data_IF_094544743740
#
_entry.id   IF_094544743740
#
_cell.length_a   1.000
_cell.length_b   1.000
_cell.length_c   1.000
_cell.angle_alpha   90.00
_cell.angle_beta   90.00
_cell.angle_gamma   90.00
#
_symmetry.space_group_name_H-M   'P 1'
#
loop_
_entity.id
_entity.type
_entity.pdbx_description
1 polymer ?
#
# COMPACT_ATOMS: atom_id res chain seq x y z
N UNK A 1 -21.96 -4.91 69.14
CA UNK A 1 -20.75 -4.90 68.77
C UNK A 1 -20.35 -6.44 67.87
N UNK A 2 -19.79 -5.52 66.60
CA UNK A 2 -18.65 -4.44 66.72
C UNK A 2 -18.88 -4.21 65.33
N UNK A 3 -19.18 -3.11 65.06
CA UNK A 3 -19.03 -2.02 63.51
C UNK A 3 -17.74 -1.85 63.40
N UNK A 4 -17.33 -1.59 62.31
CA UNK A 4 -15.93 -1.15 62.33
C UNK A 4 -15.23 -1.72 61.81
N UNK A 5 -14.69 -2.42 60.70
CA UNK A 5 -13.33 -2.20 59.88
C UNK A 5 -13.67 -2.12 58.60
N UNK A 6 -13.25 -1.28 58.05
CA UNK A 6 -14.03 -1.18 56.25
C UNK A 6 -13.82 0.11 55.64
N UNK A 7 -13.16 0.79 56.51
CA UNK A 7 -12.88 2.35 55.60
C UNK A 7 -11.67 2.62 55.66
N UNK A 8 -10.74 2.06 55.85
CA UNK A 8 -8.93 1.95 56.19
C UNK A 8 -8.30 1.51 54.43
N UNK A 9 -8.95 1.32 53.43
CA UNK A 9 -8.59 0.79 52.41
C UNK A 9 -8.51 1.65 50.86
N UNK A 10 -9.29 3.06 51.18
CA UNK A 10 -9.24 3.77 50.00
C UNK A 10 -8.92 5.48 49.70
N UNK A 11 -7.27 5.45 50.67
CA UNK A 11 -6.60 6.38 50.89
C UNK A 11 -5.16 6.68 50.50
N UNK A 12 -4.98 5.61 49.77
CA UNK A 12 -3.49 5.54 49.29
C UNK A 12 -3.09 5.75 47.78
N UNK A 13 -4.30 6.23 47.35
CA UNK A 13 -4.79 6.11 45.44
C UNK A 13 -4.16 7.69 44.80
N UNK A 14 -4.21 8.49 45.76
CA UNK A 14 -4.09 10.24 45.35
C UNK A 14 -3.13 10.95 45.44
N UNK A 15 -1.70 10.01 45.31
CA UNK A 15 -0.44 11.14 45.00
C UNK A 15 0.47 10.58 44.08
N UNK A 16 -0.02 11.22 42.62
CA UNK A 16 0.79 11.06 41.17
C UNK A 16 1.03 11.65 40.52
N UNK A 17 0.34 13.07 40.84
CA UNK A 17 0.27 14.03 39.50
C UNK A 17 1.71 14.49 39.71
N UNK A 18 2.27 14.08 38.73
CA UNK A 18 3.55 14.65 38.09
C UNK A 18 3.25 15.73 37.22
N UNK A 19 3.34 16.80 37.11
CA UNK A 19 3.66 17.58 36.03
C UNK A 19 4.26 17.57 34.98
N UNK A 20 3.40 17.60 33.78
CA UNK A 20 4.19 17.47 32.24
C UNK A 20 4.49 18.92 32.36
N UNK A 21 5.92 18.61 32.48
CA UNK A 21 6.77 19.87 31.42
C UNK A 21 5.90 19.93 30.43
N UNK A 22 5.75 21.02 29.88
CA UNK A 22 5.79 21.19 28.52
C UNK A 22 7.20 21.39 27.77
N UNK A 23 6.93 20.54 26.48
CA UNK A 23 8.24 20.33 26.12
C UNK A 23 8.65 22.02 25.02
N UNK A 24 9.54 22.49 25.32
CA UNK A 24 10.42 24.00 24.76
C UNK A 24 9.72 24.00 23.42
N UNK A 25 8.98 25.09 22.95
CA UNK A 25 9.00 25.81 21.36
C UNK A 25 10.57 25.82 21.06
N UNK A 26 10.24 25.51 19.53
CA UNK A 26 11.26 26.55 18.96
C UNK A 26 12.23 25.69 18.49
N UNK A 27 13.06 24.55 17.83
CA UNK A 27 14.09 24.58 16.96
C UNK A 27 13.58 24.35 15.98
N UNK A 28 14.35 25.30 15.15
CA UNK A 28 13.58 25.40 13.27
C UNK A 28 14.60 23.82 13.09
N UNK A 29 13.82 23.00 12.05
CA UNK A 29 13.77 21.83 11.10
C UNK A 29 14.80 22.68 10.38
N UNK A 30 16.13 22.62 10.31
CA UNK A 30 17.27 23.05 9.65
C UNK A 30 17.54 21.64 8.81
N UNK A 31 17.65 20.42 9.52
CA UNK A 31 18.49 19.14 8.32
C UNK A 31 17.34 18.52 7.28
N UNK A 32 16.14 19.27 7.24
CA UNK A 32 15.05 18.77 5.94
C UNK A 32 16.10 19.55 4.69
N UNK A 33 16.19 20.71 4.93
CA UNK A 33 17.26 20.99 3.59
C UNK A 33 18.05 20.64 2.98
N UNK A 34 18.87 20.14 3.30
CA UNK A 34 20.21 19.62 3.01
C UNK A 34 20.03 18.26 2.78
N UNK A 35 19.21 17.28 3.22
CA UNK A 35 18.73 15.70 3.22
C UNK A 35 17.54 15.91 1.76
N UNK A 36 16.68 16.56 1.71
CA UNK A 36 16.47 16.97 0.06
C UNK A 36 16.90 17.21 -0.99
N UNK A 37 17.50 18.32 -0.85
CA UNK A 37 18.95 18.45 -1.93
C UNK A 37 19.68 17.25 -2.49
N UNK A 38 20.33 16.29 -1.29
CA UNK A 38 20.93 15.51 -1.43
C UNK A 38 20.17 14.49 -2.82
N UNK A 39 18.88 14.02 -2.21
CA UNK A 39 17.94 13.04 -2.50
C UNK A 39 17.37 13.58 -3.72
N UNK A 40 17.33 15.07 -4.66
CA UNK A 40 16.82 15.30 -5.41
C UNK A 40 17.95 15.23 -6.77
N UNK A 41 19.02 15.26 -6.57
CA UNK A 41 20.26 14.53 -7.22
C UNK A 41 20.41 13.53 -7.70
N UNK A 42 19.49 12.77 -6.90
CA UNK A 42 19.59 10.95 -7.35
C UNK A 42 18.29 10.33 -8.08
N UNK A 43 17.44 11.37 -7.89
CA UNK A 43 15.87 10.78 -8.13
C UNK A 43 15.86 11.17 -9.92
N UNK A 44 15.76 10.42 -10.26
CA UNK A 44 15.95 10.34 -11.93
C UNK A 44 14.87 10.75 -12.78
N UNK A 45 13.32 10.86 -12.39
CA UNK A 45 12.51 11.58 -12.62
C UNK A 45 12.03 12.88 -12.17
N UNK A 46 12.93 13.71 -11.18
CA UNK A 46 13.10 15.01 -11.00
C UNK A 46 12.88 16.01 -12.13
N UNK A 47 12.00 16.96 -11.78
CA UNK A 47 11.96 18.06 -13.59
C UNK A 47 13.45 18.51 -13.62
N UNK A 48 14.90 18.36 -12.93
CA UNK A 48 15.90 19.12 -13.05
C UNK A 48 16.79 17.86 -14.08
N UNK A 49 16.62 16.50 -13.57
CA UNK A 49 17.59 15.61 -14.33
C UNK A 49 16.73 15.17 -15.59
N UNK A 50 15.56 15.02 -15.79
CA UNK A 50 14.90 15.09 -16.47
C UNK A 50 14.51 15.54 -18.01
N UNK A 51 15.18 17.27 -17.49
CA UNK A 51 14.96 18.60 -18.33
C UNK A 51 16.59 18.34 -18.71
N UNK A 52 17.78 17.82 -17.86
CA UNK A 52 19.14 17.70 -18.62
C UNK A 52 19.29 16.69 -19.34
N UNK A 53 18.13 15.58 -19.40
CA UNK A 53 18.72 14.68 -19.92
C UNK A 53 17.86 15.10 -21.77
N UNK A 54 16.86 16.12 -21.29
CA UNK A 54 15.76 16.44 -22.54
C UNK A 54 16.85 17.23 -23.49
N UNK A 55 17.41 17.93 -23.03
CA UNK A 55 18.43 18.99 -23.37
C UNK A 55 19.69 18.39 -24.28
N UNK A 56 20.11 17.26 -23.72
CA UNK A 56 20.98 16.35 -24.39
C UNK A 56 20.17 15.46 -25.50
N UNK A 57 19.92 14.81 -25.44
CA UNK A 57 18.71 14.14 -26.39
C UNK A 57 18.20 15.21 -27.94
N UNK A 58 18.05 16.38 -27.18
CA UNK A 58 17.38 17.35 -28.33
C UNK A 58 18.70 17.63 -29.02
N UNK A 59 20.11 18.31 -28.66
CA UNK A 59 21.06 18.22 -29.26
C UNK A 59 22.01 17.09 -30.31
N UNK A 60 21.72 15.56 -29.62
CA UNK A 60 21.85 14.65 -30.32
C UNK A 60 21.27 14.43 -31.78
N UNK A 61 20.10 15.10 -31.61
CA UNK A 61 18.87 15.03 -32.75
C UNK A 61 19.14 15.79 -33.20
N UNK A 62 19.89 17.33 -33.19
CA UNK A 62 19.94 19.10 -33.94
C UNK A 62 18.32 19.18 -34.14
N UNK A 63 17.43 19.10 -32.62
CA UNK A 63 16.33 20.14 -32.68
C UNK A 63 16.64 20.68 -31.53
N UNK A 64 15.45 21.46 -31.16
CA UNK A 64 14.97 22.95 -30.24
C UNK A 64 15.16 22.04 -29.08
N UNK A 65 15.68 22.53 -27.89
CA UNK A 65 15.56 22.05 -26.86
C UNK A 65 13.92 22.71 -26.24
N UNK A 66 12.96 21.17 -25.90
CA UNK A 66 11.81 21.80 -24.92
C UNK A 66 11.66 21.99 -24.04
N UNK A 67 10.99 22.94 -22.96
CA UNK A 67 11.20 22.88 -22.15
C UNK A 67 9.68 22.24 -21.24
N UNK A 68 10.73 21.51 -20.30
CA UNK A 68 9.34 20.43 -19.60
C UNK A 68 8.41 21.31 -18.48
N UNK A 69 7.69 20.68 -17.66
CA UNK A 69 6.90 21.06 -16.97
C UNK A 69 6.60 19.79 -16.00
N UNK A 70 6.43 20.05 -14.96
CA UNK A 70 6.38 18.83 -13.51
C UNK A 70 5.05 18.72 -13.83
N UNK A 71 4.67 17.19 -14.06
CA UNK A 71 3.36 16.57 -14.50
C UNK A 71 3.06 15.92 -12.67
N UNK A 72 3.83 16.13 -12.08
CA UNK A 72 3.65 15.32 -10.47
C UNK A 72 4.25 16.08 -9.32
N UNK A 73 3.87 15.96 -8.24
CA UNK A 73 4.62 15.85 -7.06
C UNK A 73 5.39 15.00 -6.79
N UNK A 74 6.60 14.40 -6.04
CA UNK A 74 7.27 13.45 -5.22
C UNK A 74 6.44 14.10 -3.88
N UNK A 75 5.79 13.36 -3.23
CA UNK A 75 5.15 13.47 -1.11
C UNK A 75 5.24 12.91 -0.64
N UNK A 76 5.62 13.01 0.83
CA UNK A 76 5.40 11.85 1.68
C UNK A 76 4.15 12.66 2.57
N UNK A 77 3.53 11.62 3.17
CA UNK A 77 2.40 11.75 4.40
C UNK A 77 2.62 11.26 5.51
N UNK A 78 2.64 11.82 6.79
CA UNK A 78 2.56 11.25 7.71
C UNK A 78 1.05 11.58 8.87
N UNK A 79 0.75 10.11 9.19
CA UNK A 79 -0.70 10.24 9.86
C UNK A 79 -0.33 10.74 10.99
N UNK A 80 -1.15 11.05 11.92
CA UNK A 80 -0.99 11.43 13.58
C UNK A 80 -1.27 10.24 14.07
N UNK A 81 -2.44 9.52 13.86
CA UNK A 81 -3.82 8.58 14.24
C UNK A 81 -4.14 7.25 13.35
N UNK A 82 -5.14 6.94 13.70
CA UNK A 82 -5.67 5.60 12.90
C UNK A 82 -6.11 5.85 12.20
N UNK A 83 -6.67 7.43 12.33
CA UNK A 83 -8.40 7.83 11.89
C UNK A 83 -7.61 8.03 10.72
N UNK A 84 -6.36 9.26 10.07
CA UNK A 84 -5.67 9.78 9.49
C UNK A 84 -5.16 8.78 8.30
N UNK A 85 -4.67 7.51 9.26
CA UNK A 85 -3.95 6.76 8.51
C UNK A 85 -5.28 5.98 7.73
N UNK A 86 -6.29 5.69 8.39
CA UNK A 86 -7.18 5.21 7.60
C UNK A 86 -7.79 5.93 6.51
N UNK A 87 -8.22 7.33 6.68
CA UNK A 87 -8.35 8.04 5.44
C UNK A 87 -7.15 8.03 4.12
N UNK A 88 -5.81 8.02 4.65
CA UNK A 88 -4.61 7.84 3.74
C UNK A 88 -5.49 6.91 2.69
N UNK A 89 -5.63 5.67 3.48
CA UNK A 89 -5.59 4.15 2.61
C UNK A 89 -7.06 4.47 2.11
N UNK A 90 -8.22 5.00 2.39
CA UNK A 90 -9.27 5.37 2.22
C UNK A 90 -9.30 5.60 0.50
N UNK A 91 -8.30 6.43 0.25
CA UNK A 91 -8.31 7.22 -0.24
C UNK A 91 -7.99 6.69 -1.77
N UNK A 92 -8.71 6.29 -2.62
CA UNK A 92 -8.43 5.45 -3.91
C UNK A 92 -7.95 5.68 -5.23
N UNK A 93 -7.38 7.51 -4.76
CA UNK A 93 -6.36 7.90 -6.15
C UNK A 93 -4.98 7.72 -5.41
N UNK A 94 -4.10 7.03 -3.98
CA UNK A 94 -3.09 7.27 -3.60
C UNK A 94 -2.86 6.11 -3.68
N UNK A 95 -1.08 5.55 -4.58
CA UNK A 95 -0.51 4.44 -4.30
C UNK A 95 0.43 4.69 -3.40
N UNK A 96 0.41 4.48 -1.93
CA UNK A 96 0.98 4.88 -1.09
C UNK A 96 2.37 3.74 -0.51
N UNK A 97 3.15 4.28 -0.52
CA UNK A 97 4.42 3.16 0.47
C UNK A 97 4.84 3.52 1.52
N UNK A 98 5.63 2.74 1.64
CA UNK A 98 6.13 3.19 3.32
C UNK A 98 7.70 2.87 3.51
N UNK A 99 8.36 3.55 2.16
CA UNK A 99 9.53 3.67 1.84
C UNK A 99 10.08 4.56 0.77
N UNK A 100 11.36 5.56 0.71
CA UNK A 100 11.45 6.50 -0.22
C UNK A 100 11.42 6.09 -1.71
N UNK A 101 10.87 6.87 -2.71
CA UNK A 101 10.74 6.25 -4.24
C UNK A 101 11.56 6.72 -5.21
N UNK A 102 12.67 8.03 -4.41
CA UNK A 102 13.42 8.71 -5.20
C UNK A 102 14.80 7.77 -5.86
N UNK A 103 15.21 6.83 -4.94
CA UNK A 103 16.15 6.05 -5.64
C UNK A 103 16.26 4.44 -5.39
N UNK A 104 17.03 3.91 -5.88
CA UNK A 104 16.75 2.21 -5.65
C UNK A 104 17.11 1.65 -3.79
N UNK A 105 16.59 1.30 -3.84
CA UNK A 105 16.69 0.31 -2.11
C UNK A 105 16.58 -1.24 -1.91
N UNK A 106 17.23 -1.40 -0.90
CA UNK A 106 17.92 -2.92 -1.06
C UNK A 106 16.79 -3.50 0.31
N UNK A 107 16.87 -4.90 0.46
CA UNK A 107 15.30 -5.16 0.91
C UNK A 107 15.62 -4.84 2.25
N UNK A 108 16.86 -4.85 2.98
CA UNK A 108 17.12 -4.01 4.46
C UNK A 108 16.97 -2.87 4.65
N UNK A 109 16.68 -2.16 3.86
CA UNK A 109 16.42 -0.53 3.51
C UNK A 109 14.85 -0.47 3.27
N UNK A 110 14.24 -1.26 2.82
CA UNK A 110 12.79 -1.34 2.48
C UNK A 110 12.12 -1.92 3.60
N UNK A 111 12.78 -2.63 4.79
CA UNK A 111 12.51 -3.16 5.77
C UNK A 111 12.61 -2.21 6.82
N UNK A 112 13.86 -1.27 7.25
CA UNK A 112 14.18 -0.45 7.61
C UNK A 112 12.69 0.55 7.84
N UNK A 113 12.73 1.40 6.71
CA UNK A 113 11.80 1.71 6.10
C UNK A 113 10.23 1.98 6.84
N UNK A 114 10.19 0.35 6.38
CA UNK A 114 8.31 -0.39 6.92
C UNK A 114 8.53 -0.16 7.98
N UNK A 115 9.57 -0.23 9.09
CA UNK A 115 9.47 -0.54 10.65
C UNK A 115 9.51 1.12 11.24
N UNK A 116 10.43 1.69 10.59
CA UNK A 116 10.14 3.02 11.35
C UNK A 116 9.05 3.82 11.59
N UNK A 117 8.81 3.84 12.66
CA UNK A 117 8.06 4.55 13.48
C UNK A 117 8.40 5.49 14.42
N UNK A 118 9.41 5.64 14.85
CA UNK A 118 10.42 6.59 15.18
C UNK A 118 10.04 8.15 15.76
N UNK A 119 9.09 8.40 14.58
CA UNK A 119 8.16 9.37 14.82
C UNK A 119 7.40 9.71 15.99
N UNK A 120 7.01 11.07 16.29
CA UNK A 120 6.32 11.31 17.61
C UNK A 120 4.93 10.69 17.38
N UNK A 121 4.31 10.22 16.07
CA UNK A 121 3.05 10.01 15.88
C UNK A 121 3.07 8.36 16.16
N UNK A 122 4.51 7.79 15.64
CA UNK A 122 4.33 6.00 15.89
C UNK A 122 3.67 5.72 14.68
N UNK A 123 3.82 6.28 13.32
CA UNK A 123 3.20 5.52 11.85
C UNK A 123 4.49 6.14 11.35
N UNK A 124 4.88 5.07 9.93
CA UNK A 124 5.68 5.33 9.49
C UNK A 124 5.61 6.53 8.12
N UNK A 125 6.45 6.80 8.01
CA UNK A 125 5.85 7.96 6.40
C UNK A 125 5.26 6.93 4.91
N UNK A 126 4.62 8.03 4.33
CA UNK A 126 4.00 6.99 2.96
C UNK A 126 4.39 7.91 1.76
N UNK A 127 4.92 7.54 1.18
CA UNK A 127 5.45 8.17 -0.11
C UNK A 127 4.78 7.98 -1.08
N UNK A 128 4.38 8.57 -2.41
CA UNK A 128 3.57 8.67 -3.34
C UNK A 128 4.09 10.27 -4.27
N UNK A 129 3.82 9.70 -5.35
CA UNK A 129 3.49 10.79 -6.23
C UNK A 129 1.99 11.33 -6.54
N UNK A 130 1.71 12.40 -6.32
CA UNK A 130 0.25 13.13 -6.94
C UNK A 130 0.49 14.12 -7.70
N UNK A 131 -0.54 14.09 -9.16
CA UNK A 131 -0.46 15.11 -9.64
C UNK A 131 -0.28 16.76 -8.91
N UNK A 132 0.23 17.94 -10.11
CA UNK A 132 0.51 18.83 -9.71
C UNK A 132 -0.73 19.88 -9.00
N UNK A 133 -1.96 19.44 -9.61
CA UNK A 133 -3.29 20.01 -9.04
C UNK A 133 -3.54 19.30 -8.09
N UNK A 134 -3.05 18.41 -7.63
CA UNK A 134 -3.58 17.21 -6.18
C UNK A 134 -4.04 18.31 -4.71
N UNK A 135 -5.41 18.50 -4.86
CA UNK A 135 -5.86 18.80 -3.44
C UNK A 135 -5.29 17.63 -2.25
N UNK A 136 -4.57 18.41 -1.38
CA UNK A 136 -4.29 17.40 -0.55
C UNK A 136 -5.28 17.35 1.22
N UNK A 137 -5.36 16.29 2.03
CA UNK A 137 -6.59 16.25 2.65
C UNK A 137 -6.05 17.10 3.42
N UNK A 138 -6.89 17.76 4.53
CA UNK A 138 -7.01 18.59 5.79
C UNK A 138 -6.33 17.59 6.56
N UNK A 139 -5.57 18.52 7.33
CA UNK A 139 -4.90 18.45 8.65
C UNK A 139 -4.05 17.36 8.70
N UNK A 140 -3.12 16.47 7.45
CA UNK A 140 -2.72 15.57 7.55
C UNK A 140 -1.25 16.23 6.89
N UNK A 141 -0.33 15.63 7.64
CA UNK A 141 0.67 16.34 7.56
C UNK A 141 1.63 15.68 5.84
N UNK A 142 2.27 16.67 5.40
CA UNK A 142 3.01 16.34 4.23
C UNK A 142 3.89 16.70 3.73
N UNK A 143 4.53 16.38 3.27
CA UNK A 143 5.63 16.97 2.70
C UNK A 143 5.80 17.14 0.73
N UNK A 144 6.08 17.99 -0.09
CA UNK A 144 6.54 17.95 -0.97
C UNK A 144 7.78 17.97 -1.62
N UNK A 145 8.48 16.61 -1.43
CA UNK A 145 10.08 16.08 -1.89
C UNK A 145 10.84 16.75 -3.00
N UNK A 146 9.66 16.62 -4.11
CA UNK A 146 10.50 17.21 -5.56
C UNK A 146 9.28 17.68 -6.35
N UNK A 147 9.44 18.30 -7.39
CA UNK A 147 8.64 18.56 -9.10
C UNK A 147 9.05 16.88 -9.47
N UNK A 148 8.39 16.24 -10.14
CA UNK A 148 8.76 15.19 -11.00
C UNK A 148 8.21 14.99 -12.84
N UNK A 149 8.12 14.98 -13.38
CA UNK A 149 7.95 14.18 -14.84
C UNK A 149 7.99 12.83 -14.52
N UNK A 150 6.13 12.39 -14.56
CA UNK A 150 6.22 11.18 -15.09
C UNK A 150 5.76 10.95 -16.20
N UNK A 151 5.90 10.04 -17.52
CA UNK A 151 4.94 9.76 -18.27
C UNK A 151 3.68 9.07 -18.09
N UNK A 152 2.77 10.32 -18.30
CA UNK A 152 1.11 9.93 -18.30
C UNK A 152 0.52 9.48 -19.82
N UNK A 153 -0.13 8.50 -20.01
CA UNK A 153 -0.79 7.90 -21.28
C UNK A 153 -2.44 8.89 -20.93
N UNK A 154 -2.47 9.36 -20.21
CA UNK A 154 -3.85 10.24 -20.37
C UNK A 154 -3.81 11.28 -20.89
N UNK A 155 -4.80 11.71 -21.51
CA UNK A 155 -5.48 12.81 -22.87
C UNK A 155 -4.89 14.14 -22.31
N UNK A 156 -5.85 14.26 -20.86
CA UNK A 156 -5.10 15.25 -19.65
C UNK A 156 -4.35 15.56 -19.09
N UNK A 157 -3.13 15.39 -20.01
CA UNK A 157 -1.28 15.67 -19.57
C UNK A 157 -1.06 17.00 -19.81
N UNK A 158 -0.45 17.70 -18.52
CA UNK A 158 0.00 19.00 -18.48
C UNK A 158 0.70 19.44 -19.39
N UNK A 159 1.51 18.18 -20.03
CA UNK A 159 2.36 18.04 -21.17
C UNK A 159 1.80 17.20 -22.47
N UNK A 160 0.78 17.37 -23.02
CA UNK A 160 -0.01 16.78 -23.61
C UNK A 160 0.72 17.55 -25.28
N UNK A 161 0.38 18.84 -24.97
CA UNK A 161 1.18 19.44 -26.11
C UNK A 161 2.41 19.36 -26.69
N UNK A 162 3.19 18.74 -25.63
CA UNK A 162 5.01 18.24 -25.31
C UNK A 162 4.58 17.06 -26.23
N UNK A 163 4.16 15.76 -25.51
CA UNK A 163 3.79 14.66 -26.02
C UNK A 163 3.31 14.36 -26.89
N UNK A 164 2.87 15.11 -27.55
CA UNK A 164 2.04 15.28 -29.17
C UNK A 164 3.37 15.39 -29.93
N UNK A 165 4.86 16.04 -29.50
CA UNK A 165 5.46 16.37 -30.34
C UNK A 165 6.61 15.09 -29.98
N UNK A 166 6.67 14.74 -29.15
CA UNK A 166 7.72 13.50 -28.73
C UNK A 166 7.26 12.02 -29.25
N UNK A 167 7.76 11.53 -30.07
CA UNK A 167 7.79 9.81 -30.44
C UNK A 167 7.80 9.43 -28.94
N UNK A 168 7.43 8.14 -29.11
CA UNK A 168 7.79 7.09 -28.17
C UNK A 168 9.45 6.80 -27.88
N UNK A 169 9.87 6.80 -28.74
CA UNK A 169 11.78 6.74 -29.03
C UNK A 169 12.16 7.74 -28.23
N UNK A 170 11.77 9.16 -28.71
CA UNK A 170 12.47 10.37 -27.94
C UNK A 170 12.28 10.42 -26.34
N UNK A 171 11.33 10.25 -26.12
CA UNK A 171 10.87 9.70 -24.68
C UNK A 171 11.60 8.45 -23.95
N UNK A 172 11.86 7.73 -24.51
CA UNK A 172 12.88 6.86 -24.34
C UNK A 172 14.05 7.20 -23.40
N UNK A 173 14.68 7.54 -24.64
CA UNK A 173 16.08 7.99 -24.80
C UNK A 173 16.18 9.33 -23.90
N UNK A 174 15.06 10.01 -23.22
CA UNK A 174 15.92 11.14 -22.43
C UNK A 174 15.53 10.15 -21.10
N UNK A 175 14.25 9.12 -20.67
CA UNK A 175 14.52 8.42 -19.54
C UNK A 175 15.62 7.35 -19.23
N UNK A 176 16.25 6.85 -20.34
CA UNK A 176 17.17 6.04 -20.55
C UNK A 176 18.47 7.11 -19.88
N UNK A 177 18.44 8.02 -20.26
CA UNK A 177 19.59 8.89 -19.76
C UNK A 177 19.25 9.76 -18.38
N UNK A 178 17.94 10.13 -18.17
CA UNK A 178 18.04 10.43 -16.85
C UNK A 178 18.03 9.20 -15.78
N UNK A 179 17.90 8.54 -15.96
CA UNK A 179 18.43 6.89 -15.45
C UNK A 179 19.72 6.92 -15.09
N UNK A 180 20.84 6.83 -16.20
CA UNK A 180 21.88 6.86 -16.29
C UNK A 180 22.18 5.76 -16.91
N UNK A 181 21.34 5.00 -17.20
CA UNK A 181 22.15 3.71 -17.96
C UNK A 181 22.60 3.80 -19.05
N UNK A 182 22.80 2.96 -19.54
CA UNK A 182 24.00 2.93 -21.04
C UNK A 182 23.52 3.26 -22.31
N UNK A 183 23.42 3.72 -23.15
CA UNK A 183 23.12 4.03 -24.12
C UNK A 183 23.10 2.67 -24.91
N UNK A 184 21.83 2.57 -25.55
CA UNK A 184 20.89 1.29 -26.72
C UNK A 184 20.64 1.96 -27.51
N UNK A 185 21.26 0.67 -28.67
CA UNK A 185 20.68 0.96 -29.57
C UNK A 185 19.22 0.99 -29.98
N UNK A 186 18.65 1.75 -31.08
CA UNK A 186 16.91 1.64 -30.92
C UNK A 186 16.19 -0.08 -31.34
N UNK A 187 16.98 -0.90 -31.51
CA UNK A 187 16.81 -2.27 -31.86
C UNK A 187 16.81 -2.96 -30.22
N UNK A 188 17.82 -2.55 -29.57
CA UNK A 188 17.83 -3.30 -28.42
C UNK A 188 17.36 -2.58 -27.08
N UNK A 189 16.34 -1.32 -27.27
CA UNK A 189 15.55 -0.02 -26.60
C UNK A 189 13.99 -0.74 -26.32
N UNK A 190 13.85 -1.51 -27.48
CA UNK A 190 12.56 -1.84 -28.06
C UNK A 190 12.07 -3.29 -27.01
N UNK A 191 13.92 -4.31 -27.46
CA UNK A 191 14.00 -5.22 -26.26
C UNK A 191 13.65 -5.60 -25.17
N UNK A 192 13.54 -4.30 -24.55
CA UNK A 192 13.99 -4.36 -22.76
C UNK A 192 12.65 -3.50 -22.21
N UNK A 193 11.77 -3.51 -22.51
CA UNK A 193 10.55 -3.21 -22.61
C UNK A 193 9.32 -4.64 -22.25
N UNK A 194 9.04 -4.91 -20.85
CA UNK A 194 8.72 -6.06 -20.42
C UNK A 194 7.19 -5.71 -19.61
N UNK A 195 6.19 -6.31 -19.34
CA UNK A 195 5.24 -6.00 -18.65
C UNK A 195 5.04 -6.80 -17.54
N UNK A 196 5.05 -6.37 -16.27
CA UNK A 196 4.87 -7.62 -15.53
C UNK A 196 3.43 -8.32 -15.77
N UNK A 197 3.78 -9.42 -15.18
CA UNK A 197 2.70 -10.34 -14.89
C UNK A 197 3.26 -11.45 -13.54
N UNK A 198 1.89 -11.65 -13.04
CA UNK A 198 1.95 -12.36 -11.26
C UNK A 198 0.90 -13.52 -11.60
N UNK A 199 1.55 -14.61 -10.90
CA UNK A 199 0.39 -15.87 -11.11
C UNK A 199 0.09 -16.26 -9.45
N UNK A 200 -1.04 -15.75 -8.98
CA UNK A 200 -1.48 -16.02 -7.30
C UNK A 200 -2.34 -17.38 -7.73
N UNK A 201 -1.79 -18.19 -6.61
CA UNK A 201 -2.36 -19.32 -6.82
C UNK A 201 -2.33 -19.72 -5.20
N UNK A 202 -3.32 -20.62 -4.56
CA UNK A 202 -3.37 -21.23 -2.76
C UNK A 202 -4.09 -22.53 -2.70
N UNK A 203 -3.15 -22.87 -2.04
CA UNK A 203 -3.34 -24.61 -1.95
C UNK A 203 -4.14 -24.64 -0.23
N UNK A 204 -5.38 -25.44 -0.93
CA UNK A 204 -6.34 -25.53 -0.18
C UNK A 204 -5.58 -26.53 0.82
N UNK A 205 -5.83 -26.06 2.31
CA UNK A 205 -5.55 -27.48 2.81
C UNK A 205 -6.57 -28.46 3.67
N UNK A 206 -8.01 -28.55 3.00
CA UNK A 206 -9.37 -29.44 2.94
C UNK A 206 -9.08 -30.40 2.12
N UNK A 207 -8.29 -30.24 0.69
CA UNK A 207 -8.92 -31.01 -0.50
C UNK A 207 -7.12 -31.33 -0.52
N UNK A 208 -5.82 -30.23 -0.58
CA UNK A 208 -4.54 -30.69 -0.87
C UNK A 208 -4.39 -29.81 -2.30
N UNK A 209 -5.80 -29.15 -2.99
CA UNK A 209 -5.80 -28.71 -4.22
C UNK A 209 -4.91 -27.06 -4.53
N UNK A 210 -4.84 -27.28 -5.77
CA UNK A 210 -4.14 -25.73 -5.71
C UNK A 210 -5.52 -24.98 -6.61
N UNK A 211 -5.41 -24.26 -6.13
CA UNK A 211 -6.50 -23.03 -6.53
C UNK A 211 -5.96 -21.60 -7.09
N UNK A 212 -6.54 -20.59 -8.29
CA UNK A 212 -6.54 -19.64 -8.36
C UNK A 212 -6.97 -18.84 -7.50
N UNK A 213 -6.27 -17.41 -7.25
CA UNK A 213 -6.84 -16.30 -5.95
C UNK A 213 -7.29 -15.30 -7.44
N UNK A 214 -8.37 -15.19 -7.03
CA UNK A 214 -9.16 -14.23 -8.07
C UNK A 214 -9.36 -13.18 -7.49
N UNK A 215 -9.20 -11.96 -8.16
CA UNK A 215 -9.24 -10.42 -7.61
C UNK A 215 -8.67 -10.04 -6.19
N UNK A 216 -6.97 -10.74 -6.63
CA UNK A 216 -6.17 -10.00 -6.04
C UNK A 216 -5.22 -9.46 -6.36
N UNK A 217 -5.02 -7.70 -5.23
CA UNK A 217 -4.76 -6.62 -6.04
C UNK A 217 -2.73 -6.75 -6.22
N UNK A 218 -2.41 -7.01 -7.36
CA UNK A 218 -0.75 -6.73 -7.26
C UNK A 218 -0.34 -5.20 -7.54
N UNK A 219 0.42 -4.79 -7.05
CA UNK A 219 0.57 -3.77 -7.39
C UNK A 219 2.76 -4.06 -7.59
N UNK A 220 3.17 -3.10 -8.94
CA UNK A 220 4.72 -3.28 -9.46
C UNK A 220 5.19 -1.99 -9.29
N UNK A 221 6.07 -1.69 -9.45
CA UNK A 221 6.66 -0.79 -9.24
C UNK A 221 8.30 -0.24 -9.57
N UNK A 222 9.24 0.48 -9.65
CA UNK A 222 10.33 0.81 -10.05
C UNK A 222 10.90 2.19 -9.68
N UNK A 223 10.88 2.51 -8.81
CA UNK A 223 10.64 4.41 -8.05
C UNK A 223 9.08 4.62 -8.53
N UNK A 224 9.39 6.12 -9.08
CA UNK A 224 8.20 6.52 -8.92
C UNK A 224 7.12 6.10 -10.67
N UNK A 225 7.57 5.59 -10.65
CA UNK A 225 6.41 4.67 -12.27
C UNK A 225 5.93 3.39 -11.14
N UNK A 226 4.72 3.15 -11.21
CA UNK A 226 3.96 2.26 -10.59
C UNK A 226 2.76 2.28 -11.53
N UNK A 227 2.52 0.32 -11.58
CA UNK A 227 1.27 -0.14 -12.03
C UNK A 227 0.65 -0.95 -11.24
N UNK A 228 -0.71 -1.21 -11.15
CA UNK A 228 -1.62 -1.92 -10.31
C UNK A 228 -2.20 -2.56 -11.51
N UNK A 229 -2.98 -4.09 -10.83
CA UNK A 229 -3.25 -5.07 -11.86
C UNK A 229 -4.24 -5.82 -10.86
N UNK A 230 -5.11 -7.04 -11.18
CA UNK A 230 -6.22 -7.67 -10.44
C UNK A 230 -6.03 -8.85 -11.05
N UNK A 231 -5.93 -10.19 -10.14
CA UNK A 231 -5.84 -11.43 -10.67
C UNK A 231 -7.07 -11.85 -11.66
N UNK A 232 -7.22 -12.23 -12.39
CA UNK A 232 -8.06 -12.71 -13.18
C UNK A 232 -8.98 -14.53 -12.15
N UNK A 233 -9.98 -15.00 -13.25
CA UNK A 233 -10.23 -16.04 -13.41
C UNK A 233 -9.13 -17.37 -12.99
N UNK A 234 -8.07 -17.42 -13.68
CA UNK A 234 -7.20 -17.94 -13.72
C UNK A 234 -6.15 -17.34 -12.34
N UNK A 235 -5.94 -16.81 -11.84
CA UNK A 235 -4.96 -16.30 -10.62
C UNK A 235 -4.01 -15.59 -11.61
N UNK A 236 -4.14 -14.80 -12.51
CA UNK A 236 -3.11 -14.25 -13.58
C UNK A 236 -3.67 -12.71 -13.74
N UNK A 237 -2.51 -12.07 -13.06
CA UNK A 237 -2.66 -10.44 -13.03
C UNK A 237 -1.42 -9.71 -14.83
N UNK A 238 -2.16 -9.07 -15.24
CA UNK A 238 -0.76 -8.43 -16.37
C UNK A 238 -1.20 -7.13 -16.12
N UNK A 239 -0.01 -6.25 -16.30
CA UNK A 239 -0.24 -4.94 -16.14
C UNK A 239 -0.41 -4.46 -17.45
N UNK A 240 -1.07 -3.03 -17.37
CA UNK A 240 -1.33 -2.60 -18.89
C UNK A 240 0.08 -1.39 -19.08
N UNK A 241 0.66 -0.93 -18.19
CA UNK A 241 1.70 -0.37 -18.65
C UNK A 241 3.14 -1.20 -18.65
N UNK A 242 4.43 -0.79 -19.03
CA UNK A 242 5.73 -1.65 -19.37
C UNK A 242 6.89 -1.15 -18.45
N UNK A 243 7.93 -1.70 -17.99
CA UNK A 243 9.20 -1.43 -17.52
C UNK A 243 10.21 -1.85 -18.05
N UNK A 244 11.10 -0.88 -18.12
CA UNK A 244 12.04 -1.29 -18.95
C UNK A 244 13.49 -1.95 -17.75
N UNK A 245 13.41 -1.53 -16.32
CA UNK A 245 14.03 -1.56 -15.06
C UNK A 245 13.20 -3.05 -14.26
N UNK A 246 14.23 -4.02 -13.62
CA UNK A 246 13.64 -5.01 -12.88
C UNK A 246 12.64 -4.00 -11.75
N UNK A 247 11.51 -4.49 -11.65
CA UNK A 247 9.83 -3.71 -10.72
C UNK A 247 9.97 -4.63 -9.81
N UNK A 248 9.33 -4.04 -8.77
CA UNK A 248 9.39 -4.79 -7.04
C UNK A 248 8.10 -4.76 -7.13
N UNK A 249 7.64 -6.30 -6.71
CA UNK A 249 6.20 -6.63 -6.69
C UNK A 249 5.84 -6.70 -5.43
N UNK A 250 4.43 -6.43 -5.06
CA UNK A 250 3.77 -6.43 -3.88
C UNK A 250 2.37 -6.93 -4.02
N UNK A 251 1.92 -7.98 -3.30
CA UNK A 251 0.21 -7.97 -3.09
C UNK A 251 -0.63 -7.00 -2.19
N UNK A 252 -1.37 -5.88 -2.09
CA UNK A 252 -2.37 -5.82 -1.27
C UNK A 252 -3.90 -6.72 -0.98
N UNK A 253 -4.29 -6.76 0.35
CA UNK A 253 -5.46 -7.74 0.39
C UNK A 253 -6.40 -6.74 0.50
N UNK A 254 -6.60 -6.35 -0.46
CA UNK A 254 -7.90 -5.00 -0.28
C UNK A 254 -8.71 -5.08 -1.29
N UNK A 255 -10.08 -5.43 -1.53
CA UNK A 255 -10.91 -4.73 -2.89
C UNK A 255 -10.51 -3.21 -2.21
N UNK A 256 -10.96 -2.63 -3.74
CA UNK A 256 -11.14 -0.94 -3.69
C UNK A 256 -12.38 -0.59 -2.92
N UNK A 257 -13.45 -1.93 -3.26
CA UNK A 257 -15.04 -1.21 -2.80
C UNK A 257 -15.48 -1.91 -1.31
N UNK A 258 -15.29 -2.97 -1.26
CA UNK A 258 -15.97 -3.94 -0.26
C UNK A 258 -15.37 -4.49 1.12
N UNK A 259 -13.78 -4.47 0.69
CA UNK A 259 -13.08 -5.24 2.35
C UNK A 259 -11.81 -4.72 2.23
N UNK A 260 -10.91 -4.72 3.35
CA UNK A 260 -9.73 -3.88 3.68
C UNK A 260 -9.10 -4.86 4.61
N UNK A 261 -7.98 -6.02 4.71
CA UNK A 261 -7.56 -6.93 5.22
C UNK A 261 -6.41 -5.89 5.79
N UNK A 262 -6.69 -6.60 7.38
CA UNK A 262 -5.40 -5.76 7.78
C UNK A 262 -4.50 -6.63 8.62
N UNK A 263 -3.27 -6.39 8.71
CA UNK A 263 -2.37 -6.90 10.06
C UNK A 263 -2.64 -6.84 11.27
N UNK A 264 -3.13 -7.22 11.91
CA UNK A 264 -3.55 -7.09 13.21
C UNK A 264 -5.00 -5.41 13.27
N UNK A 265 -4.58 -4.96 13.81
CA UNK A 265 -5.34 -4.00 14.23
C UNK A 265 -5.50 -2.59 12.88
N UNK A 266 -4.01 -2.36 12.60
CA UNK A 266 -3.90 -0.85 12.05
C UNK A 266 -3.24 -1.34 10.69
N UNK A 267 -2.75 -2.25 10.50
CA UNK A 267 -1.68 -2.43 9.33
C UNK A 267 -2.43 -3.08 8.30
N UNK A 268 -2.05 -2.13 7.14
CA UNK A 268 -2.74 -2.85 5.46
C UNK A 268 -2.00 -4.27 5.43
N UNK A 269 -2.46 -5.68 5.31
CA UNK A 269 -2.20 -6.74 4.71
C UNK A 269 -1.60 -6.61 3.70
N UNK A 270 -0.21 -7.36 3.76
CA UNK A 270 0.36 -7.15 2.24
C UNK A 270 1.40 -8.61 2.26
N UNK A 271 1.51 -8.95 1.08
CA UNK A 271 2.62 -9.59 0.71
C UNK A 271 3.87 -8.95 0.13
N UNK A 272 4.98 -9.51 0.38
CA UNK A 272 6.09 -8.64 -0.02
C UNK A 272 6.54 -9.77 -1.66
N UNK A 273 6.88 -9.41 -2.51
CA UNK A 273 7.55 -10.09 -3.83
C UNK A 273 8.12 -9.44 -3.88
N UNK A 274 9.02 -10.22 -4.81
CA UNK A 274 10.50 -10.40 -5.51
C UNK A 274 10.76 -8.88 -6.47
N UNK A 275 11.98 -8.06 -6.38
CA UNK A 275 12.40 -7.63 -7.15
C UNK A 275 13.28 -8.40 -8.36
N UNK A 276 12.16 -8.24 -9.79
CA UNK A 276 12.37 -8.55 -10.79
C UNK A 276 12.03 -8.20 -12.15
N UNK A 277 12.82 -8.89 -13.43
CA UNK A 277 11.76 -8.90 -14.80
C UNK A 277 11.22 -9.89 -14.77
N UNK A 278 10.10 -9.77 -15.36
CA UNK A 278 9.75 -10.94 -16.19
C UNK A 278 8.54 -11.18 -14.96
N UNK A 279 7.76 -12.33 -15.03
CA UNK A 279 6.92 -13.32 -14.54
C UNK A 279 7.17 -13.76 -12.58
N UNK A 280 5.88 -13.47 -12.10
CA UNK A 280 6.26 -13.68 -10.61
C UNK A 280 5.29 -14.86 -10.16
N UNK A 281 5.65 -16.05 -10.30
CA UNK A 281 4.78 -17.41 -9.35
C UNK A 281 4.50 -17.44 -8.45
N UNK A 282 3.38 -16.97 -7.50
CA UNK A 282 3.54 -16.81 -6.33
C UNK A 282 2.76 -18.27 -5.97
N UNK A 283 2.80 -19.22 -5.03
CA UNK A 283 2.12 -20.29 -4.42
C UNK A 283 1.85 -20.16 -2.92
N UNK A 284 0.89 -19.69 -2.46
CA UNK A 284 0.68 -19.67 -0.99
C UNK A 284 -0.32 -20.89 -0.48
N UNK A 285 1.09 -21.29 0.55
CA UNK A 285 0.99 -22.71 0.96
C UNK A 285 1.89 -22.57 2.47
N UNK A 286 1.30 -23.47 3.15
CA UNK A 286 1.67 -23.76 4.46
C UNK A 286 1.23 -22.86 5.62
N UNK A 287 1.16 -22.89 6.85
CA UNK A 287 1.13 -21.86 7.90
C UNK A 287 1.83 -20.81 7.91
N UNK A 288 1.10 -19.29 6.96
CA UNK A 288 2.34 -18.02 6.52
C UNK A 288 0.67 -17.51 7.29
N UNK A 289 1.04 -16.13 7.35
CA UNK A 289 0.43 -14.80 7.18
C UNK A 289 -0.02 -14.75 6.19
N UNK A 290 0.59 -14.25 4.71
CA UNK A 290 -0.35 -15.17 3.70
C UNK A 290 -0.79 -15.57 3.75
N UNK A 291 -1.12 -16.94 3.73
CA UNK A 291 -1.65 -18.09 3.63
C UNK A 291 -2.98 -17.78 4.33
N UNK A 292 -2.90 -16.94 5.87
CA UNK A 292 -4.19 -16.50 6.31
C UNK A 292 -4.59 -15.45 5.75
N UNK A 293 -3.77 -14.30 5.28
CA UNK A 293 -4.74 -13.14 4.40
C UNK A 293 -5.31 -13.60 3.20
N UNK A 294 -4.96 -14.85 2.20
CA UNK A 294 -5.25 -15.19 1.25
C UNK A 294 -6.90 -16.46 1.74
N UNK A 295 -7.18 -16.90 2.88
CA UNK A 295 -7.99 -17.42 3.40
C UNK A 295 -8.88 -16.49 3.66
N UNK A 296 -8.69 -15.39 4.02
CA UNK A 296 -9.71 -14.03 4.53
C UNK A 296 -10.09 -13.82 3.44
N UNK A 297 -9.30 -13.25 2.58
CA UNK A 297 -9.86 -12.89 1.04
C UNK A 297 -10.80 -13.95 -0.09
N UNK A 298 -10.15 -15.12 0.45
CA UNK A 298 -11.57 -16.55 -0.43
C UNK A 298 -12.83 -16.03 0.61
N UNK A 299 -13.16 -16.21 1.42
CA UNK A 299 -14.49 -15.40 2.28
C UNK A 299 -14.55 -14.44 1.62
N UNK A 300 -13.91 -13.37 1.62
CA UNK A 300 -14.38 -12.02 0.69
C UNK A 300 -14.88 -12.19 -0.05
N UNK A 301 -14.48 -12.70 -0.97
CA UNK A 301 -14.63 -12.69 -2.49
C UNK A 301 -15.77 -13.50 -2.91
N UNK A 302 -16.06 -14.79 -1.73
CA UNK A 302 -17.14 -15.47 -1.74
C UNK A 302 -18.64 -14.70 -1.33
N UNK A 303 -18.72 -13.78 -0.59
CA UNK A 303 -19.88 -12.91 -0.11
C UNK A 303 -19.99 -11.48 -1.19
N UNK A 304 -18.41 -10.74 -1.33
CA UNK A 304 -19.35 -9.58 -1.99
C UNK A 304 -19.10 -9.92 -3.67
N UNK A 305 -18.43 -10.87 -4.19
CA UNK A 305 -18.19 -11.29 -6.02
C UNK A 305 -19.13 -12.59 -6.13
N UNK A 306 -18.76 -13.10 -5.53
CA UNK A 306 -19.03 -14.85 -6.44
C UNK A 306 -20.45 -14.50 -5.88
N UNK A 307 -20.72 -14.26 -4.61
CA UNK A 307 -22.15 -14.78 -3.78
C UNK A 307 -23.37 -15.66 -4.20
N UNK A 308 -22.47 -17.27 -4.30
CA UNK A 308 -23.82 -18.30 -4.77
C UNK A 308 -24.54 -18.53 -4.13
N UNK A 309 -24.91 -18.27 -3.00
CA UNK A 309 -25.94 -18.32 -1.87
C UNK A 309 -26.89 -16.78 -2.31
N UNK A 310 -26.68 -15.60 -2.95
CA UNK A 310 -27.55 -14.95 -2.95
C UNK A 310 -27.45 -14.03 -1.70
N UNK A 311 -26.60 -14.11 -0.85
CA UNK A 311 -26.74 -13.35 0.75
C UNK A 311 -26.79 -11.78 0.08
N UNK A 312 -27.48 -11.07 1.00
CA UNK A 312 -27.41 -9.64 1.14
C UNK A 312 -26.00 -9.12 1.30
N UNK A 313 -25.50 -8.20 0.80
CA UNK A 313 -23.99 -7.67 0.93
C UNK A 313 -24.32 -6.83 2.33
N UNK A 314 -23.28 -6.62 3.01
CA UNK A 314 -23.09 -5.94 4.67
C UNK A 314 -23.02 -4.41 3.62
N UNK A 315 -23.65 -3.75 4.41
CA UNK A 315 -24.26 -1.93 3.14
C UNK A 315 -23.42 -1.25 3.55
N UNK A 316 -22.15 -1.53 4.19
CA UNK A 316 -20.79 -0.72 4.75
C UNK A 316 -20.12 -0.55 3.20
N UNK A 317 -19.28 0.66 3.17
CA UNK A 317 -18.42 0.74 2.33
C UNK A 317 -17.32 -0.23 2.67
N UNK A 318 -16.23 -0.01 2.41
CA UNK A 318 -15.13 -1.20 3.15
C UNK A 318 -15.43 -1.65 4.32
N UNK A 319 -15.52 -3.06 4.32
CA UNK A 319 -15.51 -3.72 5.63
C UNK A 319 -14.14 -4.14 6.05
N UNK A 320 -13.62 -3.51 7.03
CA UNK A 320 -11.98 -4.20 8.17
C UNK A 320 -11.91 -5.62 8.39
N UNK A 321 -11.41 -6.06 7.57
CA UNK A 321 -11.27 -7.60 8.74
C UNK A 321 -9.67 -7.51 8.83
N UNK A 322 -9.55 -7.93 10.24
CA UNK A 322 -8.24 -7.96 11.12
C UNK A 322 -7.92 -9.39 11.53
N UNK A 323 -6.60 -9.61 10.79
CA UNK A 323 -5.41 -10.76 11.07
C UNK A 323 -5.15 -10.68 11.89
N UNK A 324 -4.98 -11.73 12.90
CA UNK A 324 -4.26 -11.75 13.88
C UNK A 324 -3.54 -13.00 13.81
N UNK A 325 -2.38 -13.17 13.40
CA UNK A 325 -1.91 -14.80 13.07
C UNK A 325 -1.11 -15.13 14.24
N UNK A 326 -0.08 -14.12 15.03
CA UNK A 326 0.81 -14.78 16.10
C UNK A 326 -0.20 -14.58 17.58
N UNK A 327 -1.16 -13.81 17.50
CA UNK A 327 -1.96 -13.47 18.80
C UNK A 327 -2.75 -14.93 19.46
N UNK A 328 -2.82 -15.20 20.25
CA UNK A 328 -3.64 -16.78 21.03
C UNK A 328 -5.07 -15.76 21.82
N UNK A 329 -6.27 -16.58 21.35
CA UNK A 329 -7.21 -15.93 21.89
C UNK A 329 -8.60 -16.65 22.29
N UNK A 330 -9.05 -16.80 23.03
CA UNK A 330 -10.41 -17.52 23.18
C UNK A 330 -11.33 -17.39 22.06
N UNK A 331 -11.31 -17.20 20.84
CA UNK A 331 -12.49 -16.41 20.07
C UNK A 331 -11.46 -16.57 18.89
N UNK A 332 -12.44 -17.68 18.03
CA UNK A 332 -12.68 -17.97 16.73
C UNK A 332 -12.35 -16.84 15.97
N UNK A 333 -13.42 -16.15 16.06
CA UNK A 333 -13.74 -14.62 15.44
C UNK A 333 -14.48 -13.53 15.93
N UNK A 334 -14.50 -12.15 15.57
CA UNK A 334 -15.68 -11.32 16.09
C UNK A 334 -15.98 -10.69 15.05
N UNK A 335 -16.98 -10.13 15.16
CA UNK A 335 -18.18 -8.89 14.40
C UNK A 335 -18.16 -8.05 15.68
N UNK A 336 -17.10 -7.22 15.34
CA UNK A 336 -17.52 -5.53 15.99
C UNK A 336 -18.39 -4.80 16.07
N UNK A 337 -19.70 -5.54 15.70
CA UNK A 337 -20.77 -4.96 15.91
C UNK A 337 -20.25 -3.03 14.74
N UNK A 338 -22.01 -2.55 15.05
CA UNK A 338 -21.89 -1.11 14.47
C UNK A 338 -20.72 0.11 15.65
N UNK A 339 -19.81 -0.31 15.37
CA UNK A 339 -18.26 0.48 16.31
C UNK A 339 -17.98 2.00 14.86
N UNK A 340 -18.88 2.88 15.41
CA UNK A 340 -17.72 4.03 14.23
C UNK A 340 -17.15 4.30 14.90
N UNK A 341 -15.42 3.81 13.92
CA UNK A 341 -14.14 4.66 14.33
C UNK A 341 -13.30 3.58 14.12
N UNK A 342 -12.58 3.44 14.97
CA UNK A 342 -10.81 3.16 15.04
C UNK A 342 -11.34 1.91 14.79
N UNK A 343 -12.32 0.75 15.52
CA UNK A 343 -12.09 -0.61 15.58
C UNK A 343 -12.38 -1.37 13.98
N UNK A 344 -11.59 -2.47 13.88
CA UNK A 344 -12.23 -3.49 12.68
C UNK A 344 -13.58 -4.08 13.02
N UNK A 345 -14.02 -3.91 12.02
CA UNK A 345 -15.59 -4.43 12.10
C UNK A 345 -15.60 -5.76 12.10
N UNK A 346 -14.22 -6.93 11.60
CA UNK A 346 -14.42 -8.27 12.15
C UNK A 346 -12.73 -8.43 12.46
N UNK A 347 -12.76 -9.67 13.47
CA UNK A 347 -11.41 -9.66 13.71
C UNK A 347 -11.10 -11.01 14.07
N UNK A 348 -10.36 -11.69 13.09
CA UNK A 348 -9.44 -13.44 12.77
C UNK A 348 -8.67 -13.65 13.41
N UNK A 349 -8.56 -14.77 14.57
CA UNK A 349 -7.38 -14.91 14.84
C UNK A 349 -7.24 -16.22 14.27
N UNK A 350 -5.45 -16.83 14.12
CA UNK A 350 -4.77 -17.57 13.83
C UNK A 350 -4.87 -18.74 14.70
N UNK A 351 -5.33 -18.42 16.02
CA UNK A 351 -4.60 -19.27 17.38
C UNK A 351 -5.50 -19.37 18.71
N UNK A 352 -6.19 -20.28 18.58
CA UNK A 352 -7.02 -20.62 19.79
C UNK A 352 -7.12 -21.40 21.24
N UNK A 353 -6.58 -20.85 22.14
CA UNK A 353 -6.52 -21.61 23.53
C UNK A 353 -5.30 -22.45 22.90
N UNK A 354 -4.53 -21.99 22.58
CA UNK A 354 -3.09 -22.86 22.36
C UNK A 354 -3.14 -23.70 21.02
N UNK A 355 -3.92 -23.67 20.13
CA UNK A 355 -4.39 -24.43 18.75
C UNK A 355 -4.21 -23.71 17.92
N UNK A 356 -3.17 -24.37 16.67
CA UNK A 356 -3.19 -23.37 15.54
C UNK A 356 -4.90 -23.86 14.25
N UNK A 357 -5.39 -22.87 14.17
CA UNK A 357 -6.11 -23.32 13.34
C UNK A 357 -5.51 -23.14 11.43
N UNK A 358 -6.56 -24.32 11.00
CA UNK A 358 -6.38 -24.21 9.34
C UNK A 358 -6.90 -23.06 8.55
N UNK A 359 -6.36 -23.50 7.15
CA UNK A 359 -6.53 -22.23 6.53
C UNK A 359 -8.34 -22.45 6.49
N UNK A 360 -8.51 -23.36 6.57
CA UNK A 360 -10.24 -23.68 6.22
C UNK A 360 -11.31 -23.56 7.04
N UNK A 361 -10.57 -23.71 8.48
CA UNK A 361 -11.08 -23.03 9.24
C UNK A 361 -11.40 -21.38 9.72
N UNK A 362 -10.10 -20.65 9.08
CA UNK A 362 -10.20 -19.48 9.15
C UNK A 362 -11.04 -19.04 7.99
N UNK A 363 -11.04 -19.59 6.92
CA UNK A 363 -11.97 -19.34 5.82
C UNK A 363 -13.38 -19.53 6.29
N UNK A 364 -13.93 -20.34 6.87
CA UNK A 364 -15.30 -20.76 7.85
C UNK A 364 -15.77 -19.57 8.22
N UNK A 365 -14.29 -18.96 9.74
CA UNK A 365 -15.21 -18.08 10.07
C UNK A 365 -14.82 -16.92 9.52
N UNK A 366 -14.18 -16.79 8.52
CA UNK A 366 -14.37 -15.24 7.87
C UNK A 366 -15.64 -15.24 7.45
N UNK A 367 -15.69 -16.22 6.72
CA UNK A 367 -17.56 -16.10 5.95
C UNK A 367 -18.42 -16.29 7.38
N UNK A 368 -18.73 -16.91 8.38
CA UNK A 368 -19.08 -16.86 9.52
C UNK A 368 -19.95 -15.36 9.70
N UNK A 369 -18.95 -14.45 10.10
CA UNK A 369 -18.98 -13.46 10.62
C UNK A 369 -19.29 -12.16 9.38
N UNK A 370 -18.93 -12.36 8.58
CA UNK A 370 -19.43 -11.75 7.32
C UNK A 370 -20.80 -12.21 6.77
N UNK A 371 -21.29 -12.97 7.26
CA UNK A 371 -22.58 -14.07 7.40
C UNK A 371 -23.23 -12.85 8.61
N UNK A 372 -22.48 -12.87 9.80
CA UNK A 372 -23.39 -11.92 10.91
C UNK A 372 -23.53 -10.48 10.38
N UNK A 373 -22.53 -9.58 9.51
CA UNK A 373 -22.39 -8.82 9.21
C UNK A 373 -23.57 -8.56 8.14
N UNK A 374 -23.91 -9.72 7.02
CA UNK A 374 -25.19 -9.68 6.37
C UNK A 374 -26.53 -9.75 6.94
N UNK A 375 -26.36 -10.42 7.68
CA UNK A 375 -27.93 -10.54 8.74
C UNK A 375 -28.01 -9.28 9.21
N UNK A 376 -27.01 -8.46 10.26
CA UNK A 376 -27.46 -7.00 10.65
C UNK A 376 -27.89 -6.31 10.10
N UNK A 377 -27.40 -5.94 8.50
CA UNK A 377 -27.99 -5.38 7.59
C UNK A 377 -29.20 -5.72 6.95
N UNK A 378 -29.60 -6.75 6.98
CA UNK A 378 -30.96 -7.37 6.63
C UNK A 378 -32.48 -6.95 7.17
N UNK A 379 -32.18 -6.88 8.57
CA UNK A 379 -33.33 -7.33 10.34
C UNK A 379 -32.82 -5.67 10.52
N UNK A 380 -31.95 -4.51 10.58
CA UNK A 380 -31.84 -3.42 10.73
C UNK A 380 -32.33 -2.20 9.57
N UNK A 381 -32.19 -2.53 8.55
CA UNK A 381 -32.51 -1.53 7.32
C UNK A 381 -33.83 -2.74 6.61
#
# INVERSE_FOLDING_TARGET
>A
MKKNLLVLAIAVLLIGCSKFEEPPSDTPIRESKTRSALAAQDNPYSLTNVQMAMDKVSVEMGQPTIKLKPTHYYVRFLPKDSTEYTRLLDSSNLMLFTYPLDRELTDEEVEFFENDTTNTYGYPWHYTKVPTDYIFPDGIIHEILDEVVVETFDDNDINAGVSNKLTEDVWDRVMIKSMRLPDQTAQTRSSYKWRPYASVRYVDDFNGQTIPLVGVRVRCHHLLHFEECFTNANGEATSLGSFKQPARYKIFWEDQKYWDIRDGLTWQAKTKGPRMTGRWELVISGDTEDAMFAAIHRACRAIFHDNPFGITRPKRGRIKLCAFYKKDVGKNGDHAGITVGIWPDIRIFRKVKGNTRSRWEITSTALHELGHASHHRAVVE
#
